data_IF_479027456450
#
_entry.id   IF_479027456450
#
_cell.length_a   1.000
_cell.length_b   1.000
_cell.length_c   1.000
_cell.angle_alpha   90.00
_cell.angle_beta   90.00
_cell.angle_gamma   90.00
#
_symmetry.space_group_name_H-M   'P 1'
#
loop_
_entity.id
_entity.type
_entity.pdbx_description
1 polymer ?
#
# COMPACT_ATOMS: atom_id res chain seq x y z
N UNK A 1 9.78 7.83 -8.45
CA UNK A 1 8.32 8.25 -9.47
C UNK A 1 7.98 9.53 -9.92
N UNK A 2 7.56 9.90 -10.73
CA UNK A 2 7.07 11.29 -11.39
C UNK A 2 5.84 11.55 -11.83
N UNK A 3 5.92 12.75 -12.75
CA UNK A 3 5.02 13.04 -13.82
C UNK A 3 5.70 13.14 -14.90
N UNK A 4 5.06 13.12 -15.85
CA UNK A 4 5.17 13.45 -17.36
C UNK A 4 3.91 13.65 -18.48
N UNK A 5 4.26 13.85 -19.11
CA UNK A 5 2.61 14.40 -20.37
C UNK A 5 3.16 13.96 -21.84
N UNK A 6 2.21 12.74 -22.01
CA UNK A 6 2.09 12.80 -23.58
C UNK A 6 1.97 13.49 -24.67
N UNK A 7 2.05 12.89 -25.70
CA UNK A 7 2.59 13.94 -27.32
C UNK A 7 0.79 14.66 -27.50
N UNK A 8 -0.23 14.54 -26.07
CA UNK A 8 -1.51 15.45 -26.69
C UNK A 8 -1.25 16.19 -25.31
N UNK A 9 -0.55 16.22 -24.33
CA UNK A 9 0.05 16.78 -23.18
C UNK A 9 -1.17 16.34 -21.67
N UNK A 10 -1.59 14.71 -22.18
CA UNK A 10 -2.34 14.07 -20.63
C UNK A 10 -1.57 14.02 -19.84
N UNK A 11 -1.39 14.61 -18.64
CA UNK A 11 -0.66 13.97 -17.63
C UNK A 11 -0.13 12.40 -17.42
N UNK A 12 0.73 11.88 -16.91
CA UNK A 12 0.39 10.42 -16.74
C UNK A 12 2.07 10.25 -16.06
N UNK A 13 1.28 9.69 -14.76
CA UNK A 13 2.18 9.23 -13.67
C UNK A 13 3.11 8.18 -14.10
N UNK A 14 4.13 8.26 -13.60
CA UNK A 14 5.23 6.88 -13.27
C UNK A 14 5.90 6.77 -12.35
N UNK A 15 6.27 5.19 -12.42
CA UNK A 15 7.63 4.82 -11.54
C UNK A 15 8.11 3.64 -12.34
N UNK A 16 9.48 4.20 -11.94
CA UNK A 16 10.98 2.92 -12.39
C UNK A 16 11.20 2.51 -11.27
N UNK A 17 11.77 1.15 -12.03
CA UNK A 17 12.59 0.03 -10.92
C UNK A 17 13.74 -0.32 -12.04
N UNK A 18 14.76 -0.18 -10.61
CA UNK A 18 16.29 -0.98 -11.63
C UNK A 18 16.48 -1.80 -10.30
N UNK A 19 17.19 -2.76 -10.26
CA UNK A 19 18.28 -3.62 -9.62
C UNK A 19 19.20 -2.57 -9.68
N UNK A 20 20.15 -2.29 -8.60
CA UNK A 20 21.93 -1.84 -8.63
C UNK A 20 22.46 -3.14 -7.86
N UNK A 21 23.62 -3.06 -8.06
CA UNK A 21 24.37 -3.99 -7.28
C UNK A 21 25.46 -2.53 -6.36
N UNK A 22 25.21 -3.20 -4.98
CA UNK A 22 26.19 -2.17 -4.46
C UNK A 22 26.98 -3.67 -2.83
N UNK A 23 28.02 -2.77 -2.95
CA UNK A 23 29.41 -4.17 -1.77
C UNK A 23 28.78 -4.17 -0.93
N UNK A 24 28.26 -3.78 -0.16
CA UNK A 24 27.30 -3.24 1.50
C UNK A 24 26.36 -4.17 1.31
N UNK A 25 25.57 -4.98 0.58
CA UNK A 25 24.56 -5.65 0.15
C UNK A 25 24.80 -7.28 -0.85
N UNK A 26 25.55 -7.96 -0.21
CA UNK A 26 25.72 -8.99 -1.35
C UNK A 26 24.90 -9.76 -1.01
N UNK A 27 25.14 -10.64 -1.78
CA UNK A 27 23.79 -12.08 -1.68
C UNK A 27 23.19 -12.40 -0.52
N UNK A 28 22.60 -12.94 -0.40
CA UNK A 28 22.14 -14.22 0.55
C UNK A 28 22.41 -15.34 0.46
N UNK A 29 23.06 -16.32 1.23
CA UNK A 29 23.60 -17.77 0.70
C UNK A 29 21.92 -18.20 0.84
N UNK A 30 21.49 -19.30 0.20
CA UNK A 30 20.57 -19.88 -0.58
C UNK A 30 19.24 -19.36 -1.20
N UNK A 31 19.58 -17.77 -1.17
CA UNK A 31 18.73 -17.27 -2.34
C UNK A 31 18.92 -16.42 -3.79
N UNK A 32 18.15 -16.45 -4.66
CA UNK A 32 18.54 -16.31 -5.71
C UNK A 32 18.02 -14.63 -6.24
N UNK A 33 19.18 -13.97 -6.33
CA UNK A 33 19.48 -12.56 -6.61
C UNK A 33 19.00 -12.23 -7.89
N UNK A 34 17.42 -12.31 -8.10
CA UNK A 34 16.89 -11.48 -9.52
C UNK A 34 17.42 -10.11 -10.00
N UNK A 35 17.33 -10.24 -11.33
CA UNK A 35 18.13 -8.65 -12.15
C UNK A 35 16.05 -8.17 -12.55
N UNK A 36 15.76 -6.93 -11.97
CA UNK A 36 15.03 -6.38 -12.13
C UNK A 36 14.79 -4.84 -12.96
N UNK A 37 14.48 -4.70 -13.95
CA UNK A 37 14.12 -3.45 -14.73
C UNK A 37 12.84 -2.98 -15.30
N UNK A 38 12.12 -2.08 -14.84
CA UNK A 38 10.44 -2.01 -14.93
C UNK A 38 10.54 -0.75 -15.08
N UNK A 39 9.02 -0.16 -16.12
CA UNK A 39 8.95 1.12 -15.98
C UNK A 39 7.29 1.03 -16.13
N UNK A 40 6.10 1.74 -15.60
CA UNK A 40 4.75 1.34 -15.30
C UNK A 40 4.67 3.12 -15.29
N UNK A 41 3.66 3.42 -16.35
CA UNK A 41 2.74 4.71 -16.93
C UNK A 41 1.61 4.00 -16.11
N UNK A 42 0.71 5.50 -15.82
CA UNK A 42 -0.82 5.32 -15.54
C UNK A 42 -0.88 6.75 -16.06
N UNK A 43 -2.23 6.52 -16.53
CA UNK A 43 -3.31 7.50 -17.24
C UNK A 43 -4.28 6.98 -16.00
N UNK A 44 -5.17 7.87 -15.32
CA UNK A 44 -6.51 8.20 -15.08
C UNK A 44 -7.35 9.47 -15.81
N UNK A 45 -8.65 8.14 -15.91
CA UNK A 45 -9.44 8.43 -16.79
C UNK A 45 -10.34 9.07 -15.84
N UNK A 46 -10.69 10.21 -16.09
CA UNK A 46 -11.66 11.15 -14.99
C UNK A 46 -13.37 10.66 -14.58
N UNK A 47 -13.66 10.04 -15.82
CA UNK A 47 -14.99 10.08 -16.42
C UNK A 47 -15.46 8.75 -16.00
N UNK A 48 -14.52 7.79 -15.98
CA UNK A 48 -14.62 6.12 -15.65
C UNK A 48 -13.95 5.92 -14.12
N UNK A 49 -13.53 6.74 -13.97
CA UNK A 49 -12.59 6.82 -12.54
C UNK A 49 -11.61 5.29 -12.45
N UNK A 50 -11.07 5.20 -13.50
CA UNK A 50 -10.27 3.93 -14.34
C UNK A 50 -9.29 4.84 -14.17
N UNK A 51 -8.12 3.58 -13.81
CA UNK A 51 -6.53 4.23 -14.24
C UNK A 51 -6.11 2.75 -15.33
N UNK A 52 -5.50 3.42 -16.27
CA UNK A 52 -5.15 2.47 -17.29
C UNK A 52 -3.62 2.80 -16.68
N UNK A 53 -3.09 1.25 -17.64
CA UNK A 53 -1.58 1.32 -16.63
C UNK A 53 -0.44 0.64 -17.96
N UNK A 54 0.17 1.47 -18.45
CA UNK A 54 1.29 0.59 -19.15
C UNK A 54 2.25 -0.04 -18.49
N UNK A 55 2.75 -1.13 -18.59
CA UNK A 55 4.11 -1.95 -18.23
C UNK A 55 4.98 -2.13 -19.19
N UNK A 56 6.42 -2.13 -18.87
CA UNK A 56 7.48 -2.39 -20.00
C UNK A 56 9.04 -3.12 -18.75
N UNK A 57 9.12 -3.63 -19.35
CA UNK A 57 10.45 -4.07 -18.22
C UNK A 57 10.99 -5.66 -18.62
N UNK A 58 11.79 -6.36 -17.81
CA UNK A 58 12.29 -6.93 -17.91
C UNK A 58 12.89 -7.80 -16.44
N UNK A 59 12.76 -9.09 -16.49
CA UNK A 59 13.42 -10.20 -14.75
C UNK A 59 14.39 -10.89 -15.33
N UNK A 60 15.22 -11.36 -15.14
CA UNK A 60 16.39 -11.92 -15.28
C UNK A 60 16.93 -12.60 -14.33
N UNK A 61 17.85 -13.81 -14.17
CA UNK A 61 18.25 -14.21 -13.55
C UNK A 61 17.67 -15.08 -12.82
N UNK A 62 17.06 -16.18 -13.52
CA UNK A 62 16.17 -17.32 -12.83
C UNK A 62 16.66 -18.84 -12.02
N UNK A 63 18.06 -18.81 -12.51
CA UNK A 63 19.05 -19.89 -11.56
C UNK A 63 18.58 -21.13 -12.92
N UNK A 64 18.22 -22.18 -12.64
CA UNK A 64 18.17 -23.34 -13.31
C UNK A 64 16.22 -23.42 -13.67
N UNK A 65 15.62 -22.27 -13.22
CA UNK A 65 14.22 -22.08 -13.94
C UNK A 65 13.78 -22.64 -15.34
N UNK A 66 13.02 -23.76 -15.39
CA UNK A 66 12.43 -24.49 -16.92
C UNK A 66 12.16 -22.68 -17.58
N UNK A 67 12.19 -22.83 -18.56
CA UNK A 67 11.76 -21.36 -19.73
C UNK A 67 10.24 -20.96 -19.58
N UNK A 68 9.20 -22.05 -19.53
CA UNK A 68 8.03 -21.94 -19.35
C UNK A 68 7.83 -21.28 -18.22
N UNK A 69 8.29 -22.43 -16.85
CA UNK A 69 8.10 -21.35 -15.52
C UNK A 69 8.43 -20.03 -15.66
N UNK A 70 10.07 -19.53 -16.13
CA UNK A 70 10.08 -18.44 -16.23
C UNK A 70 9.38 -17.38 -16.60
N UNK A 71 8.37 -17.52 -18.10
CA UNK A 71 7.53 -17.04 -18.54
C UNK A 71 5.84 -17.18 -17.56
N UNK A 72 5.48 -18.12 -17.42
CA UNK A 72 4.75 -17.98 -16.72
C UNK A 72 4.65 -16.94 -14.81
N UNK A 73 5.74 -16.97 -14.19
CA UNK A 73 5.99 -16.31 -12.78
C UNK A 73 6.15 -14.71 -13.59
N UNK A 74 6.98 -14.24 -14.80
CA UNK A 74 6.75 -13.31 -15.35
C UNK A 74 5.93 -12.65 -15.20
N UNK A 75 4.93 -12.99 -16.09
CA UNK A 75 3.96 -12.74 -16.94
C UNK A 75 2.47 -12.97 -15.07
N UNK A 76 2.85 -13.65 -14.50
CA UNK A 76 1.90 -13.43 -13.13
C UNK A 76 2.28 -12.40 -12.59
N UNK A 77 3.32 -12.19 -12.14
CA UNK A 77 4.20 -10.51 -11.62
C UNK A 77 3.67 -9.42 -12.33
N UNK A 78 3.57 -9.29 -13.47
CA UNK A 78 3.35 -8.20 -14.30
C UNK A 78 1.67 -8.01 -14.40
N UNK A 79 0.95 -9.21 -13.95
CA UNK A 79 -0.72 -9.17 -14.14
C UNK A 79 -1.37 -8.55 -12.76
N UNK A 80 -0.28 -8.94 -11.64
CA UNK A 80 -0.60 -8.81 -10.36
C UNK A 80 -0.70 -7.57 -10.37
N UNK A 81 -0.12 -6.29 -10.65
CA UNK A 81 0.06 -4.89 -11.09
C UNK A 81 -1.27 -4.43 -10.86
N UNK A 82 -2.62 -4.86 -11.06
CA UNK A 82 -4.13 -4.77 -10.75
C UNK A 82 -4.03 -4.58 -8.98
N UNK A 83 -3.42 -5.37 -8.69
CA UNK A 83 -3.85 -5.36 -6.85
C UNK A 83 -2.69 -4.07 -6.35
N UNK A 84 -2.24 -3.66 -6.83
CA UNK A 84 -1.68 -2.69 -6.05
C UNK A 84 -2.55 -1.57 -5.95
N UNK A 85 -3.06 -0.80 -6.33
CA UNK A 85 -3.94 -0.30 -5.23
C UNK A 85 -4.68 -0.59 -3.87
N UNK A 86 -4.40 -2.24 -3.68
CA UNK A 86 -5.47 -2.77 -2.16
C UNK A 86 -3.65 -2.23 -1.05
N UNK A 87 -2.83 -2.92 -2.14
CA UNK A 87 -1.22 -2.07 -1.12
C UNK A 87 -1.50 -0.96 -0.99
N UNK A 88 -1.44 -0.34 -1.69
CA UNK A 88 -1.67 1.38 -1.69
C UNK A 88 -2.32 2.14 -0.90
N UNK A 89 -3.92 1.34 -0.40
CA UNK A 89 -4.86 1.56 0.30
C UNK A 89 -4.56 1.29 1.70
N UNK A 90 -3.99 0.15 2.13
CA UNK A 90 -3.50 -0.50 3.37
C UNK A 90 -2.03 0.65 3.92
N UNK A 91 -1.01 0.63 2.71
CA UNK A 91 -0.28 1.02 3.29
C UNK A 91 -0.83 3.33 3.94
N UNK A 92 -1.30 3.63 3.24
CA UNK A 92 -1.95 5.05 3.58
C UNK A 92 -2.83 5.11 4.68
N UNK A 93 -3.46 3.71 4.80
CA UNK A 93 -4.14 3.82 6.38
C UNK A 93 -3.37 3.46 7.29
N UNK A 94 -2.11 3.16 7.43
CA UNK A 94 -1.05 2.27 7.84
C UNK A 94 -0.41 3.70 8.20
N UNK A 95 -0.05 4.76 7.16
CA UNK A 95 0.60 6.33 7.85
C UNK A 95 -0.24 7.29 8.10
N UNK A 96 -1.56 7.12 7.60
CA UNK A 96 -2.82 7.82 8.33
C UNK A 96 -2.82 7.26 9.84
N UNK A 97 -2.96 6.23 10.32
CA UNK A 97 -2.40 5.39 11.88
C UNK A 97 -1.34 6.27 12.35
N UNK A 98 -0.11 6.07 11.63
CA UNK A 98 1.03 6.67 12.50
C UNK A 98 1.14 7.74 12.86
N UNK A 99 0.14 8.91 11.56
CA UNK A 99 0.50 10.15 12.09
C UNK A 99 -1.06 10.91 13.15
N UNK A 100 -1.93 10.20 13.04
CA UNK A 100 -3.09 9.84 14.14
C UNK A 100 -2.33 9.55 15.41
N UNK A 101 -1.80 10.73 16.17
CA UNK A 101 -1.14 11.00 17.03
C UNK A 101 -2.45 10.07 18.45
N UNK A 102 -2.19 8.91 18.55
CA UNK A 102 -3.46 8.32 19.32
C UNK A 102 -2.81 8.01 20.49
N UNK A 103 -1.32 7.84 20.74
CA UNK A 103 -0.45 7.83 21.92
C UNK A 103 -0.41 9.28 22.94
N UNK A 104 -1.32 10.35 22.39
CA UNK A 104 -1.11 11.22 23.37
C UNK A 104 -2.51 11.38 23.83
N UNK A 105 -3.56 11.37 24.07
CA UNK A 105 -4.61 11.32 24.44
C UNK A 105 -5.37 10.15 24.48
N UNK A 106 -5.34 9.96 26.55
CA UNK A 106 -6.00 9.39 27.24
C UNK A 106 -7.55 10.08 27.01
N UNK A 107 -8.33 8.91 27.08
CA UNK A 107 -9.36 9.50 27.40
C UNK A 107 -10.21 10.44 28.51
N UNK A 108 -10.06 11.46 28.17
CA UNK A 108 -10.53 12.49 29.51
C UNK A 108 -11.90 12.19 30.33
N UNK A 109 -12.68 11.51 29.41
CA UNK A 109 -13.92 11.07 29.81
C UNK A 109 -14.28 9.29 29.30
N UNK A 110 -15.29 8.35 30.25
CA UNK A 110 -15.84 7.43 29.74
C UNK A 110 -17.42 8.01 29.23
N UNK A 111 -17.35 9.18 28.53
CA UNK A 111 -18.74 9.21 28.13
C UNK A 111 -18.27 9.26 26.44
N UNK A 112 -19.14 8.88 25.35
CA UNK A 112 -19.46 9.25 24.22
C UNK A 112 -18.97 10.65 23.96
N UNK A 113 -18.30 11.13 23.20
CA UNK A 113 -18.64 12.64 23.03
C UNK A 113 -19.99 13.28 21.94
N UNK A 114 -20.57 11.90 21.15
CA UNK A 114 -21.25 12.17 19.78
C UNK A 114 -22.80 12.19 20.31
N UNK A 115 -22.76 11.10 21.22
CA UNK A 115 -23.78 10.31 21.53
C UNK A 115 -24.35 10.68 23.31
N UNK A 116 -23.38 11.47 24.08
CA UNK A 116 -22.94 11.66 25.11
C UNK A 116 -23.74 10.41 26.21
N UNK A 117 -23.47 8.96 25.76
CA UNK A 117 -24.11 7.96 26.27
C UNK A 117 -22.80 7.17 27.29
N UNK A 118 -23.16 6.42 28.01
CA UNK A 118 -21.88 5.72 29.22
C UNK A 118 -21.76 4.11 28.09
N UNK A 119 -21.06 3.26 28.20
CA UNK A 119 -21.06 1.85 27.99
C UNK A 119 -22.30 1.38 28.94
N UNK A 120 -22.70 0.22 28.56
CA UNK A 120 -24.26 -0.05 29.21
C UNK A 120 -23.14 -1.42 30.51
N UNK A 121 -22.00 -1.99 29.90
CA UNK A 121 -21.50 -2.79 30.67
C UNK A 121 -20.04 -2.36 30.55
N UNK A 122 -19.09 -2.57 31.81
CA UNK A 122 -18.09 -2.16 32.38
C UNK A 122 -17.64 -0.70 31.25
N UNK A 123 -16.66 -0.82 30.33
CA UNK A 123 -15.84 0.00 29.59
C UNK A 123 -16.08 -0.02 28.31
N UNK A 124 -16.09 0.59 27.63
CA UNK A 124 -16.14 0.54 25.51
C UNK A 124 -15.06 -0.35 25.25
N UNK A 125 -15.11 -1.27 24.20
CA UNK A 125 -14.26 -2.29 23.60
C UNK A 125 -13.14 -1.00 23.20
N UNK A 126 -11.87 -1.21 23.51
CA UNK A 126 -10.73 -0.93 22.68
C UNK A 126 -10.85 -0.88 21.04
N UNK A 127 -10.46 0.42 20.30
CA UNK A 127 -10.30 0.55 19.35
C UNK A 127 -9.21 -0.44 18.78
N UNK A 128 -9.55 -1.41 17.48
CA UNK A 128 -8.77 -2.34 16.87
C UNK A 128 -7.86 -1.63 15.87
N UNK A 129 -8.06 -0.17 15.31
CA UNK A 129 -7.34 0.99 14.93
C UNK A 129 -6.57 1.62 15.65
N UNK A 130 -6.99 2.34 16.72
CA UNK A 130 -6.59 3.08 17.22
C UNK A 130 -6.10 2.72 18.49
N UNK A 131 -4.45 2.16 18.86
CA UNK A 131 -4.25 2.13 19.79
C UNK A 131 -4.65 2.80 20.90
N UNK A 132 -5.10 2.07 22.36
CA UNK A 132 -5.51 2.54 23.65
C UNK A 132 -6.85 3.78 23.57
N UNK A 133 -7.55 3.75 22.51
CA UNK A 133 -8.76 4.26 22.48
C UNK A 133 -9.84 3.75 22.99
N UNK A 134 -11.04 4.49 23.24
CA UNK A 134 -12.20 3.55 23.47
C UNK A 134 -12.57 3.54 22.20
N UNK A 135 -14.08 2.35 22.03
CA UNK A 135 -15.08 2.81 20.99
C UNK A 135 -16.34 2.19 21.01
N UNK A 136 -16.96 3.52 20.75
CA UNK A 136 -18.63 3.68 20.81
C UNK A 136 -19.36 3.09 19.53
N UNK A 137 -19.21 1.43 20.06
CA UNK A 137 -20.30 0.82 18.99
C UNK A 137 -21.51 1.41 18.19
N UNK A 138 -21.89 2.13 19.06
CA UNK A 138 -23.17 2.56 18.72
C UNK A 138 -23.10 4.26 17.80
N UNK A 139 -21.82 4.98 18.03
CA UNK A 139 -21.55 6.16 17.10
C UNK A 139 -20.86 5.57 15.95
N UNK A 140 -20.13 4.40 16.06
CA UNK A 140 -18.88 4.06 15.30
C UNK A 140 -17.74 4.89 15.42
N UNK A 141 -17.31 5.41 16.40
CA UNK A 141 -16.22 6.47 16.46
C UNK A 141 -15.61 6.42 18.14
N UNK A 142 -13.91 6.80 17.97
CA UNK A 142 -13.34 6.80 18.99
C UNK A 142 -13.72 7.83 19.86
N UNK A 143 -13.57 7.49 21.24
CA UNK A 143 -13.51 8.69 21.99
C UNK A 143 -12.80 9.53 22.36
N UNK A 144 -12.75 10.39 22.19
CA UNK A 144 -11.56 11.32 22.54
C UNK A 144 -11.00 11.83 23.91
#
# INVERSE_FOLDING_TARGET
MGTTTDAHGHELTYHTLQSIERPEWPATPGMLRQNTASCYLYRRHKRTNKTEIFLWGSISNFGSDPAKAIHFTTANTWLHVVLSPRGGHAKKFSALMDEADCHQWLPSSMVCHVCARKPKLGSYPLCLVCPRRFYCTTCQTCLR
#
